data_IF_262768451895
#
_entry.id   IF_262768451895
#
_cell.length_a   1.000
_cell.length_b   1.000
_cell.length_c   1.000
_cell.angle_alpha   90.00
_cell.angle_beta   90.00
_cell.angle_gamma   90.00
#
_symmetry.space_group_name_H-M   'P 1'
#
loop_
_entity.id
_entity.type
_entity.pdbx_description
1 polymer ?
#
# COMPACT_ATOMS: atom_id res chain seq x y z
N UNK A 1 7.11 13.15 -1.71
CA UNK A 1 7.62 12.16 0.01
C UNK A 1 8.71 12.48 0.62
N UNK A 2 9.77 13.55 0.18
CA UNK A 2 10.65 13.72 1.21
C UNK A 2 10.15 13.71 3.02
N UNK A 3 9.12 14.72 3.08
CA UNK A 3 8.87 14.80 3.94
C UNK A 3 7.99 14.19 5.00
N UNK A 4 7.82 13.12 4.57
CA UNK A 4 6.49 12.03 5.10
C UNK A 4 7.61 10.77 5.82
N UNK A 5 7.33 10.85 6.76
CA UNK A 5 7.39 9.59 7.49
C UNK A 5 6.32 9.11 7.68
N UNK A 6 5.45 8.69 7.14
CA UNK A 6 4.21 7.84 7.05
C UNK A 6 4.06 8.03 6.04
N UNK A 7 3.62 6.82 5.27
CA UNK A 7 2.86 6.93 3.88
C UNK A 7 1.64 5.89 3.45
N UNK A 8 0.11 7.08 3.50
CA UNK A 8 -0.79 6.07 3.26
C UNK A 8 -0.68 5.98 1.67
N UNK A 9 -1.45 4.44 1.42
CA UNK A 9 -1.85 4.16 -0.10
C UNK A 9 -3.18 3.73 -0.07
N UNK A 10 -3.76 4.43 -0.46
CA UNK A 10 -5.28 3.95 -0.64
C UNK A 10 -5.61 3.87 -1.94
N UNK A 11 -5.81 2.43 -2.79
CA UNK A 11 -6.67 2.23 -3.97
C UNK A 11 -7.71 0.98 -4.60
N UNK A 12 -8.10 1.26 -5.50
CA UNK A 12 -9.09 0.20 -5.60
C UNK A 12 -7.94 -0.89 -6.69
N UNK A 13 -8.56 -2.41 -6.48
CA UNK A 13 -7.84 -3.38 -6.84
C UNK A 13 -8.34 -3.68 -8.53
N UNK A 14 -7.61 -3.41 -9.58
CA UNK A 14 -8.72 -3.07 -11.20
C UNK A 14 -7.37 -4.06 -11.36
N UNK A 15 -7.99 -5.42 -12.60
CA UNK A 15 -6.95 -6.12 -12.70
C UNK A 15 -6.27 -6.73 -11.64
N UNK A 16 -6.93 -7.51 -10.80
CA UNK A 16 -6.11 -8.38 -9.83
C UNK A 16 -4.73 -7.10 -9.39
N UNK A 17 -4.99 -6.06 -9.91
CA UNK A 17 -3.43 -5.08 -9.41
C UNK A 17 -4.13 -3.69 -9.13
N UNK A 18 -2.85 -2.57 -8.70
CA UNK A 18 -3.03 -1.76 -8.34
C UNK A 18 -2.97 -0.84 -9.74
N UNK A 19 -3.93 0.43 -9.86
CA UNK A 19 -4.13 1.39 -10.86
C UNK A 19 -2.86 1.21 -11.58
N UNK A 20 -3.14 1.69 -12.87
CA UNK A 20 -1.89 2.04 -13.88
C UNK A 20 -1.20 3.07 -13.21
N UNK A 21 -1.84 4.36 -13.04
CA UNK A 21 -1.75 5.31 -12.27
C UNK A 21 -0.79 5.49 -11.52
N UNK A 22 -0.91 4.45 -10.25
CA UNK A 22 -0.62 4.11 -9.45
C UNK A 22 1.19 3.79 -9.43
N UNK A 23 0.91 2.58 -10.69
CA UNK A 23 2.12 2.19 -10.74
C UNK A 23 2.96 3.12 -11.05
N UNK A 24 2.86 3.95 -12.32
CA UNK A 24 3.58 4.68 -12.85
C UNK A 24 4.23 5.71 -12.02
N UNK A 25 3.44 5.86 -11.16
CA UNK A 25 3.62 7.24 -10.10
C UNK A 25 5.37 6.34 -9.24
N UNK A 26 4.55 5.18 -8.77
CA UNK A 26 5.90 4.53 -8.02
C UNK A 26 7.44 4.64 -9.18
N UNK A 27 7.00 4.24 -10.05
CA UNK A 27 8.12 4.41 -11.09
C UNK A 27 8.78 4.99 -11.30
N UNK A 28 7.97 6.19 -11.24
CA UNK A 28 8.77 7.84 -11.55
C UNK A 28 9.30 8.43 -10.39
N UNK A 29 8.93 7.65 -9.20
CA UNK A 29 9.03 8.83 -7.80
C UNK A 29 10.11 7.84 -7.00
N UNK A 30 10.37 6.16 -6.97
CA UNK A 30 11.21 5.65 -6.68
C UNK A 30 12.25 5.24 -7.50
N UNK A 31 12.73 6.20 -7.87
CA UNK A 31 14.03 6.14 -8.65
C UNK A 31 15.31 5.92 -8.10
N UNK A 32 16.32 5.74 -8.38
CA UNK A 32 17.77 6.30 -7.58
C UNK A 32 18.48 7.31 -7.81
N UNK A 33 19.00 7.63 -6.57
CA UNK A 33 19.30 8.85 -6.26
C UNK A 33 18.00 9.45 -5.38
N UNK A 34 17.11 8.70 -5.12
CA UNK A 34 16.30 9.12 -4.31
C UNK A 34 15.60 7.83 -3.39
N UNK A 35 14.98 6.96 -3.93
CA UNK A 35 14.89 5.90 -3.56
C UNK A 35 15.44 4.84 -3.12
N UNK A 36 16.78 4.62 -4.03
CA UNK A 36 17.93 3.74 -3.69
C UNK A 36 19.29 4.01 -3.96
N UNK A 37 20.21 3.98 -3.69
CA UNK A 37 21.33 4.64 -3.83
C UNK A 37 22.14 3.70 -5.13
N UNK A 38 22.82 3.90 -6.03
CA UNK A 38 23.20 3.09 -7.25
C UNK A 38 24.50 2.99 -6.67
N UNK A 39 25.64 3.18 -5.85
CA UNK A 39 26.80 3.29 -5.18
C UNK A 39 26.66 2.17 -4.30
N UNK A 40 25.94 1.72 -3.94
CA UNK A 40 25.92 0.91 -2.36
C UNK A 40 24.86 -0.66 -2.43
N UNK A 41 25.04 -1.27 -1.88
CA UNK A 41 23.87 -2.55 -1.80
C UNK A 41 23.17 -3.54 -0.78
N UNK A 42 22.42 -3.59 -0.69
CA UNK A 42 21.63 -4.56 0.63
C UNK A 42 21.08 -3.61 1.20
N UNK A 43 21.27 -3.29 2.42
CA UNK A 43 20.32 -2.51 3.54
C UNK A 43 20.62 -0.96 3.19
N UNK A 44 22.27 -0.96 2.79
CA UNK A 44 22.80 0.96 2.79
C UNK A 44 22.27 1.33 1.30
N UNK A 45 22.01 0.76 0.63
CA UNK A 45 21.07 0.69 -0.77
C UNK A 45 20.03 1.41 -0.95
N UNK A 46 19.32 1.66 0.78
CA UNK A 46 17.93 1.91 0.71
C UNK A 46 17.49 3.24 1.37
N UNK A 47 17.21 4.02 0.35
CA UNK A 47 17.50 5.53 1.15
C UNK A 47 15.95 6.29 1.52
N UNK A 48 15.20 5.50 1.59
CA UNK A 48 13.76 5.28 2.53
C UNK A 48 13.23 4.75 3.64
N UNK A 49 14.70 4.45 4.31
CA UNK A 49 14.79 3.77 5.55
C UNK A 49 13.94 4.73 6.61
N UNK A 50 13.58 3.89 7.87
CA UNK A 50 12.92 4.48 9.17
C UNK A 50 11.57 5.28 9.08
N UNK A 51 10.92 4.82 7.78
CA UNK A 51 9.56 5.28 7.53
C UNK A 51 8.55 4.43 7.88
N UNK A 52 7.49 3.61 7.86
CA UNK A 52 6.21 3.63 8.03
C UNK A 52 4.86 3.62 6.69
N UNK A 53 4.29 2.85 6.62
CA UNK A 53 3.46 2.39 5.45
C UNK A 53 1.86 1.74 5.97
N UNK A 54 0.49 2.42 5.48
CA UNK A 54 -0.40 1.72 5.43
C UNK A 54 -0.88 1.84 3.69
N UNK A 55 -1.16 0.35 3.72
CA UNK A 55 -2.01 0.11 2.75
C UNK A 55 -3.46 0.11 2.74
N UNK A 56 -4.29 0.84 2.06
CA UNK A 56 -5.69 0.23 1.66
C UNK A 56 -6.17 -0.37 0.80
N UNK A 57 -6.56 -1.61 0.44
CA UNK A 57 -7.15 -2.00 -0.94
C UNK A 57 -8.48 -2.20 -0.88
N UNK A 58 -9.22 -1.76 -2.53
CA UNK A 58 -10.83 -1.76 -1.89
C UNK A 58 -10.96 -2.85 -3.19
N UNK A 59 -12.09 -3.49 -3.15
CA UNK A 59 -12.79 -4.20 -4.32
C UNK A 59 -14.31 -4.77 -4.48
N UNK A 60 -14.44 -4.85 -5.37
CA UNK A 60 -15.72 -5.60 -5.34
C UNK A 60 -15.96 -6.90 -4.84
N UNK A 61 -15.41 -7.51 -5.34
CA UNK A 61 -14.91 -8.92 -5.02
C UNK A 61 -15.16 -9.36 -2.87
N UNK A 62 -15.51 -10.27 -2.47
CA UNK A 62 -15.47 -10.41 -1.16
C UNK A 62 -13.58 -10.44 -0.43
N UNK A 63 -13.61 -9.63 0.33
CA UNK A 63 -12.34 -9.63 1.29
C UNK A 63 -11.29 -10.96 1.56
N UNK A 64 -12.10 -12.00 1.57
CA UNK A 64 -11.50 -13.32 1.98
C UNK A 64 -11.03 -14.39 0.86
N UNK A 65 -11.78 -14.10 -0.34
CA UNK A 65 -11.82 -14.61 -1.60
C UNK A 65 -10.14 -13.81 -2.23
N UNK A 66 -10.12 -12.44 -2.14
CA UNK A 66 -8.78 -12.04 -2.78
C UNK A 66 -7.85 -12.47 -1.76
N UNK A 67 -7.96 -12.89 -0.49
CA UNK A 67 -6.84 -13.11 0.16
C UNK A 67 -6.48 -14.22 0.66
N UNK A 68 -7.55 -15.33 0.10
CA UNK A 68 -7.02 -17.02 0.41
C UNK A 68 -6.96 -17.30 -1.53
N UNK A 69 -7.63 -17.17 -2.09
CA UNK A 69 -7.27 -17.69 -3.42
C UNK A 69 -6.68 -16.64 -3.88
N UNK A 70 -6.54 -15.50 -4.52
CA UNK A 70 -5.52 -14.61 -4.94
C UNK A 70 -4.24 -14.37 -3.93
N UNK A 71 -4.23 -14.82 -2.82
CA UNK A 71 -3.18 -14.81 -1.92
C UNK A 71 -2.60 -13.63 -1.84
N UNK A 72 -3.69 -12.68 -2.08
CA UNK A 72 -3.38 -11.36 -1.55
C UNK A 72 -1.97 -10.48 -2.41
N UNK A 73 -1.74 -11.28 -3.70
CA UNK A 73 -0.64 -11.16 -4.55
C UNK A 73 -0.04 -9.29 -4.69
N UNK A 74 -1.43 -8.50 -5.25
CA UNK A 74 -1.07 -7.14 -5.46
C UNK A 74 -0.24 -6.48 -4.37
N UNK A 75 -1.59 -6.57 -2.80
CA UNK A 75 -0.89 -5.88 -1.78
C UNK A 75 0.54 -6.61 -1.22
N UNK A 76 0.61 -7.92 -1.62
CA UNK A 76 2.09 -8.11 -0.82
C UNK A 76 3.44 -8.08 -1.89
N UNK A 77 3.13 -7.61 -3.42
CA UNK A 77 3.88 -6.91 -4.19
C UNK A 77 4.33 -5.65 -3.57
N UNK A 78 3.11 -4.89 -3.67
CA UNK A 78 3.44 -3.52 -3.35
C UNK A 78 4.00 -3.51 -1.88
N UNK A 79 4.06 -4.17 -0.69
CA UNK A 79 4.80 -3.68 0.52
C UNK A 79 6.25 -4.79 0.09
N UNK A 80 6.34 -5.84 -0.24
CA UNK A 80 7.44 -6.40 0.02
C UNK A 80 8.02 -6.22 -1.40
N UNK A 81 7.92 -6.20 -2.13
CA UNK A 81 9.37 -6.07 -4.19
C UNK A 81 9.28 -4.46 -3.83
N UNK A 82 8.14 -3.48 -3.57
CA UNK A 82 8.07 -2.51 -3.91
C UNK A 82 8.93 -1.09 -2.48
N UNK A 83 7.79 -0.93 -1.22
CA UNK A 83 8.29 -0.32 -0.77
C UNK A 83 9.12 -0.87 0.33
N UNK A 84 8.83 -2.05 0.97
CA UNK A 84 10.72 -2.76 1.49
C UNK A 84 11.80 -3.11 0.72
N UNK A 85 11.74 -3.01 -0.47
CA UNK A 85 12.87 -2.73 -0.78
C UNK A 85 13.60 -1.47 -1.14
N UNK A 86 12.76 -0.12 -0.85
CA UNK A 86 13.47 0.88 -0.96
C UNK A 86 13.60 1.70 0.60
N UNK A 87 13.33 0.70 1.53
CA UNK A 87 13.47 1.07 2.84
C UNK A 87 12.67 1.14 4.35
N UNK A 88 10.81 0.95 3.27
CA UNK A 88 9.81 1.31 4.34
C UNK A 88 9.78 0.38 5.22
N UNK A 89 9.47 0.12 6.48
CA UNK A 89 9.00 -0.86 7.03
C UNK A 89 7.98 -1.86 6.91
N UNK A 90 7.56 -2.99 7.06
CA UNK A 90 6.16 -3.63 6.76
C UNK A 90 5.01 -3.00 7.26
N UNK A 91 4.38 -2.84 5.70
CA UNK A 91 3.27 -2.10 6.04
C UNK A 91 2.07 -2.65 6.71
N UNK A 92 1.50 -1.73 7.24
CA UNK A 92 -0.11 -2.13 8.17
C UNK A 92 -1.36 -2.05 6.50
N UNK A 93 -2.19 -3.40 7.29
CA UNK A 93 -2.86 -3.74 5.54
C UNK A 93 -4.52 -3.66 6.22
N UNK A 94 -5.26 -2.58 4.86
CA UNK A 94 -6.74 -2.63 5.39
C UNK A 94 -7.14 -3.36 4.25
N UNK A 95 -7.78 -4.54 3.87
CA UNK A 95 -8.37 -5.32 2.64
C UNK A 95 -10.07 -5.07 2.99
N UNK A 96 -10.66 -4.01 1.85
CA UNK A 96 -12.06 -3.92 2.02
C UNK A 96 -12.63 -4.39 0.69
N UNK A 97 -13.38 -5.39 0.91
CA UNK A 97 -14.22 -6.37 -0.34
C UNK A 97 -15.44 -5.64 -0.20
N UNK A 98 -16.20 -6.03 -1.20
CA UNK A 98 -18.22 -5.91 -1.58
C UNK A 98 -17.97 -4.18 -1.30
N UNK A 99 -17.33 -3.64 -1.74
CA UNK A 99 -17.46 -2.59 -1.66
C UNK A 99 -18.65 -2.21 -2.53
N UNK A 100 -19.79 -2.42 -2.80
CA UNK A 100 -21.19 -2.08 -3.57
C UNK A 100 -22.02 -2.66 -2.65
N UNK A 101 -21.74 -2.57 -1.40
CA UNK A 101 -22.62 -3.18 -0.71
C UNK A 101 -23.29 -1.73 -0.35
N UNK A 102 -24.28 -2.59 1.04
CA UNK A 102 -25.18 -1.64 1.28
C UNK A 102 -24.89 -0.16 1.90
N UNK A 103 -25.40 0.79 2.29
CA UNK A 103 -24.68 2.42 2.70
C UNK A 103 -24.12 1.96 4.30
N UNK A 104 -24.70 1.64 5.35
CA UNK A 104 -24.08 1.01 6.53
C UNK A 104 -22.91 0.71 6.74
N UNK A 105 -22.75 -0.74 5.61
CA UNK A 105 -21.72 -1.18 5.30
C UNK A 105 -20.43 -0.16 5.07
N UNK A 106 -20.51 0.76 4.11
CA UNK A 106 -19.63 1.77 3.47
C UNK A 106 -19.42 2.84 4.78
N UNK A 107 -20.58 3.31 5.58
CA UNK A 107 -20.26 3.80 6.06
C UNK A 107 -19.12 3.35 7.84
N UNK A 108 -19.35 2.10 8.07
CA UNK A 108 -18.57 1.28 8.95
C UNK A 108 -17.58 1.09 8.73
N UNK A 109 -17.29 1.00 7.31
CA UNK A 109 -15.66 1.13 6.46
C UNK A 109 -15.38 2.32 6.79
N UNK A 110 -15.96 3.70 6.58
CA UNK A 110 -15.34 5.05 6.80
C UNK A 110 -15.09 5.22 7.81
N UNK A 111 -16.13 5.06 8.60
CA UNK A 111 -15.51 4.89 10.83
C UNK A 111 -14.31 4.12 10.89
N UNK A 112 -13.90 3.01 10.71
CA UNK A 112 -12.66 2.53 11.03
C UNK A 112 -11.63 2.92 10.25
N UNK A 113 -11.22 3.43 8.84
CA UNK A 113 -10.78 4.43 8.07
C UNK A 113 -10.57 5.12 8.93
N UNK A 114 -11.40 6.30 9.33
CA UNK A 114 -10.98 7.57 10.07
C UNK A 114 -10.81 6.85 11.35
N UNK A 115 -10.69 6.17 12.52
CA UNK A 115 -10.28 5.51 13.64
C UNK A 115 -8.12 5.15 13.14
N UNK A 116 -8.04 4.49 12.11
CA UNK A 116 -7.23 4.19 11.57
C UNK A 116 -6.27 5.38 11.94
N UNK A 117 -6.41 6.76 11.06
CA UNK A 117 -5.73 8.09 10.79
C UNK A 117 -5.50 8.94 12.23
N UNK A 118 -6.94 8.73 13.22
CA UNK A 118 -6.74 9.51 14.64
C UNK A 118 -5.96 9.11 14.96
N UNK A 119 -5.61 7.28 15.18
CA UNK A 119 -4.38 6.54 15.88
C UNK A 119 -2.71 6.81 15.13
N UNK A 120 -2.90 7.46 14.54
CA UNK A 120 -1.54 7.63 13.81
C UNK A 120 -1.12 6.56 13.02
N UNK A 121 -2.03 5.60 12.44
CA UNK A 121 -1.54 3.93 12.85
C UNK A 121 -1.95 3.61 11.35
#
# INVERSE_FOLDING_TARGET
MRWADHLLILYPLWLGDMPALLKAFLEQVMRPGFAIDEGSAGAEAKLLSGRSARIIVTMGMPAPFYRFFYRAHSLKSLDRNILRAVGFDSARYSIIGSVEASAPAREAWLRSVALLGDAAR
#
